data_IF_803942489808
#
_entry.id   IF_803942489808
#
_cell.length_a   1.000
_cell.length_b   1.000
_cell.length_c   1.000
_cell.angle_alpha   90.00
_cell.angle_beta   90.00
_cell.angle_gamma   90.00
#
_symmetry.space_group_name_H-M   'P 1'
#
loop_
_entity.id
_entity.type
_entity.pdbx_description
1 polymer ?
#
# COMPACT_ATOMS: atom_id res chain seq x y z
N UNK A 1 6.53 -10.96 -1.63
CA UNK A 1 7.16 -10.63 -2.52
C UNK A 1 7.51 -8.80 -2.45
N UNK A 2 7.92 -8.61 -3.58
CA UNK A 2 8.33 -6.86 -4.28
C UNK A 2 8.85 -5.74 -3.15
N UNK A 3 9.27 -6.14 -2.19
CA UNK A 3 10.06 -5.54 -1.22
C UNK A 3 11.75 -5.78 -1.07
N UNK A 4 11.80 -5.78 -2.03
CA UNK A 4 13.53 -6.45 -2.05
C UNK A 4 14.03 -5.27 -3.09
N UNK A 5 14.71 -3.98 -2.28
CA UNK A 5 15.51 -2.99 -2.53
C UNK A 5 16.41 -3.44 -2.30
N UNK A 6 17.85 -4.00 -2.60
CA UNK A 6 19.22 -4.05 -1.91
C UNK A 6 20.38 -2.88 -2.52
N UNK A 7 19.80 -2.10 -3.15
CA UNK A 7 20.85 -0.98 -4.01
C UNK A 7 21.70 -0.51 -2.47
N UNK A 8 22.84 -0.20 -2.42
CA UNK A 8 23.86 0.26 -1.87
C UNK A 8 23.17 1.60 -1.34
N UNK A 9 22.57 2.43 -1.92
CA UNK A 9 22.02 3.30 -1.29
C UNK A 9 20.76 3.47 -0.26
N UNK A 10 20.37 2.35 -0.62
CA UNK A 10 18.91 1.58 0.18
C UNK A 10 19.68 1.30 1.40
N UNK A 11 20.54 0.60 1.22
CA UNK A 11 21.56 -0.21 2.62
C UNK A 11 21.80 0.69 3.18
N UNK A 12 22.43 1.61 2.69
CA UNK A 12 22.84 2.67 3.45
C UNK A 12 21.26 3.42 4.51
N UNK A 13 20.60 3.79 3.76
CA UNK A 13 19.74 4.37 4.01
C UNK A 13 18.80 3.54 5.32
N UNK A 14 18.55 2.30 5.36
CA UNK A 14 18.63 1.56 6.34
C UNK A 14 19.75 1.35 7.58
N UNK A 15 20.64 1.62 7.31
CA UNK A 15 21.30 1.10 8.23
C UNK A 15 21.36 2.51 9.73
N UNK A 16 21.24 3.72 8.66
CA UNK A 16 21.12 5.06 9.23
C UNK A 16 19.57 4.99 10.24
N UNK A 17 18.56 4.81 9.37
CA UNK A 17 17.57 3.83 10.38
C UNK A 17 17.42 3.32 11.12
N UNK A 18 18.37 2.29 11.64
CA UNK A 18 18.83 1.54 12.82
C UNK A 18 19.58 2.26 13.78
N UNK A 19 20.51 3.07 13.36
CA UNK A 19 21.20 3.75 14.25
C UNK A 19 20.16 5.34 14.82
N UNK A 20 19.09 4.96 14.19
CA UNK A 20 18.59 6.52 15.00
C UNK A 20 17.56 5.50 15.36
N UNK A 21 17.34 4.56 15.34
CA UNK A 21 15.65 3.70 16.19
C UNK A 21 16.80 2.95 17.35
N UNK A 22 17.95 2.64 16.89
CA UNK A 22 18.84 2.48 18.57
C UNK A 22 19.26 2.89 19.27
N UNK A 23 20.12 4.20 18.76
CA UNK A 23 21.08 4.95 19.43
C UNK A 23 22.26 4.53 19.23
N UNK A 24 22.00 3.03 19.97
CA UNK A 24 23.34 1.98 20.10
C UNK A 24 23.46 0.82 19.82
N UNK A 25 24.84 0.49 18.97
CA UNK A 25 25.33 -0.81 18.61
C UNK A 25 24.63 -1.74 19.22
N UNK A 26 25.08 -1.80 20.80
CA UNK A 26 25.16 -2.33 22.23
C UNK A 26 23.61 -2.60 22.29
N UNK A 27 22.61 -1.59 22.15
CA UNK A 27 20.76 -1.60 22.30
C UNK A 27 20.42 -2.64 21.23
N UNK A 28 21.14 -2.57 19.95
CA UNK A 28 20.69 -3.11 19.10
C UNK A 28 20.99 -4.65 19.29
N UNK A 29 21.85 -4.86 19.23
CA UNK A 29 23.15 -6.28 20.11
C UNK A 29 22.14 -7.03 20.78
N UNK A 30 21.66 -6.36 21.68
CA UNK A 30 21.16 -6.96 22.80
C UNK A 30 19.96 -7.49 22.49
N UNK A 31 18.84 -6.36 21.35
CA UNK A 31 17.78 -6.52 20.96
C UNK A 31 17.98 -8.21 20.04
N UNK A 32 18.95 -8.02 19.12
CA UNK A 32 18.82 -8.94 18.16
C UNK A 32 19.29 -10.26 18.76
N UNK A 33 20.15 -10.11 20.19
CA UNK A 33 20.91 -11.79 20.05
C UNK A 33 22.11 -11.29 19.42
N UNK A 34 23.04 -10.36 19.20
CA UNK A 34 23.85 -10.49 18.12
C UNK A 34 25.18 -9.77 18.77
N UNK A 35 26.55 -9.41 17.65
CA UNK A 35 27.65 -8.65 18.37
C UNK A 35 28.20 -8.10 17.19
N UNK A 36 27.63 -7.14 16.22
CA UNK A 36 28.22 -6.33 15.35
C UNK A 36 28.49 -5.38 16.30
N UNK A 37 29.88 -4.88 15.56
CA UNK A 37 31.18 -3.61 16.17
C UNK A 37 30.49 -2.59 16.13
N UNK A 38 29.66 -2.28 14.54
CA UNK A 38 29.05 -1.25 14.35
C UNK A 38 27.36 -1.47 13.73
N UNK A 39 26.94 -0.54 13.31
CA UNK A 39 25.74 -0.33 12.12
C UNK A 39 26.34 -0.30 10.67
N UNK A 40 27.45 -0.22 10.66
CA UNK A 40 28.12 -0.43 9.27
C UNK A 40 28.55 -1.74 8.91
N UNK A 41 28.29 -2.66 9.89
CA UNK A 41 28.64 -3.95 9.90
C UNK A 41 27.72 -4.56 9.64
N UNK A 42 26.27 -4.25 9.41
CA UNK A 42 24.73 -4.92 9.84
C UNK A 42 24.58 -5.42 8.02
N UNK A 43 24.27 -6.36 7.87
CA UNK A 43 23.87 -6.68 6.45
C UNK A 43 22.26 -6.29 6.29
N UNK A 44 21.40 -6.04 5.25
CA UNK A 44 19.83 -6.38 4.95
C UNK A 44 19.57 -7.62 5.07
N UNK A 45 18.38 -8.06 5.72
CA UNK A 45 17.97 -9.51 6.02
C UNK A 45 17.68 -10.06 4.40
N UNK A 46 18.11 -11.18 4.75
CA UNK A 46 18.16 -12.35 3.15
C UNK A 46 17.64 -13.62 3.77
N UNK A 47 16.97 -14.11 2.94
CA UNK A 47 16.35 -15.99 3.09
C UNK A 47 15.32 -16.01 3.48
N UNK A 48 15.23 -16.78 4.34
CA UNK A 48 14.19 -17.40 5.71
C UNK A 48 14.71 -17.07 7.05
N UNK A 49 13.70 -16.64 7.85
CA UNK A 49 13.54 -16.44 9.15
C UNK A 49 13.54 -17.92 9.77
N UNK A 50 14.47 -18.13 10.41
CA UNK A 50 14.68 -19.35 11.04
C UNK A 50 14.97 -19.02 12.76
N UNK A 51 15.50 -17.27 12.52
CA UNK A 51 16.43 -17.36 14.19
C UNK A 51 15.42 -15.88 14.85
N UNK A 52 15.63 -15.33 16.18
CA UNK A 52 15.06 -14.13 16.56
C UNK A 52 15.95 -13.03 15.82
N UNK A 53 17.21 -13.75 15.35
CA UNK A 53 17.93 -12.64 14.81
C UNK A 53 17.58 -11.65 13.38
N UNK A 54 17.08 -12.97 12.57
CA UNK A 54 16.58 -13.31 11.42
C UNK A 54 14.81 -12.48 11.86
N UNK A 55 14.10 -12.52 12.55
CA UNK A 55 12.75 -12.14 12.78
C UNK A 55 12.93 -10.85 12.85
N UNK A 56 13.69 -10.28 13.95
CA UNK A 56 14.20 -8.91 14.16
C UNK A 56 14.80 -8.65 13.07
N UNK A 57 15.74 -8.50 12.42
CA UNK A 57 16.09 -8.33 11.22
C UNK A 57 15.14 -8.06 10.09
N UNK A 58 14.24 -8.72 9.92
CA UNK A 58 13.35 -8.87 8.94
C UNK A 58 12.07 -7.64 9.00
N UNK A 59 11.53 -7.80 10.56
CA UNK A 59 10.96 -6.53 11.34
C UNK A 59 11.52 -5.14 11.27
N UNK A 60 12.29 -5.24 11.37
CA UNK A 60 13.34 -3.94 11.27
C UNK A 60 13.59 -3.60 10.24
N UNK A 61 13.90 -4.33 8.94
CA UNK A 61 13.65 -4.06 7.62
C UNK A 61 12.54 -3.72 6.61
N UNK A 62 11.29 -4.45 7.69
CA UNK A 62 10.02 -4.00 7.30
C UNK A 62 9.34 -2.68 7.81
N UNK A 63 9.54 -1.75 9.16
CA UNK A 63 9.66 -0.32 9.40
C UNK A 63 10.77 0.21 8.66
N UNK A 64 11.76 -0.01 8.41
CA UNK A 64 12.15 0.19 7.42
C UNK A 64 11.95 1.06 5.88
N UNK A 65 10.95 0.01 5.11
CA UNK A 65 10.28 0.29 4.37
C UNK A 65 9.09 1.23 4.45
N UNK A 66 8.70 1.49 5.22
CA UNK A 66 7.04 2.01 5.67
C UNK A 66 7.88 3.89 5.67
N UNK A 67 8.38 3.75 6.38
CA UNK A 67 9.74 4.95 6.47
C UNK A 67 10.03 5.37 5.25
N UNK A 68 10.91 4.68 4.94
CA UNK A 68 11.11 4.91 2.92
C UNK A 68 10.57 5.30 2.37
N UNK A 69 8.92 4.70 2.30
CA UNK A 69 7.93 5.38 1.03
C UNK A 69 7.68 6.42 1.62
N UNK A 70 7.72 6.78 3.06
CA UNK A 70 7.33 7.91 3.77
C UNK A 70 7.76 9.28 2.54
N UNK A 71 9.36 9.06 3.25
CA UNK A 71 10.17 10.01 2.56
C UNK A 71 9.92 10.03 1.38
N UNK A 72 9.79 9.03 0.17
CA UNK A 72 10.07 9.10 -1.18
C UNK A 72 8.51 9.98 -1.35
N UNK A 73 7.47 9.69 -0.96
CA UNK A 73 6.26 10.49 -1.14
C UNK A 73 6.11 11.93 -0.57
N UNK A 74 7.29 12.23 0.12
CA UNK A 74 7.64 13.38 0.71
C UNK A 74 8.35 14.59 -0.22
N UNK A 75 9.56 13.93 -0.51
CA UNK A 75 9.84 14.38 -2.16
C UNK A 75 8.93 14.30 -2.91
N UNK A 76 8.41 13.83 -3.26
CA UNK A 76 7.18 13.94 -4.75
C UNK A 76 6.27 15.08 -4.16
N UNK A 77 5.56 14.97 -3.09
CA UNK A 77 5.03 16.03 -2.63
C UNK A 77 5.67 17.56 -2.90
N UNK A 78 6.61 17.17 -2.42
CA UNK A 78 7.36 18.44 -2.34
C UNK A 78 7.40 19.07 -3.57
N UNK A 79 7.93 18.18 -4.55
CA UNK A 79 8.19 18.67 -5.71
C UNK A 79 7.29 18.92 -6.76
N UNK A 80 6.17 18.56 -6.59
CA UNK A 80 4.41 18.27 -7.06
C UNK A 80 4.35 20.00 -6.38
N UNK A 81 4.64 20.43 -5.26
CA UNK A 81 4.05 21.59 -4.97
C UNK A 81 4.98 22.81 -5.35
N UNK A 82 6.34 22.48 -5.90
CA UNK A 82 6.88 23.72 -6.82
C UNK A 82 6.03 23.89 -8.23
N UNK A 83 5.37 23.54 -8.41
CA UNK A 83 4.31 24.11 -9.71
C UNK A 83 3.06 25.10 -9.01
N UNK A 84 3.00 25.04 -8.04
CA UNK A 84 1.83 26.13 -7.59
C UNK A 84 0.56 25.00 -7.32
N UNK A 85 1.02 24.24 -7.73
CA UNK A 85 -0.67 23.37 -7.64
C UNK A 85 -1.25 23.56 -6.26
N UNK A 86 -2.55 23.41 -6.50
CA UNK A 86 -3.43 23.92 -5.09
C UNK A 86 -4.75 22.82 -5.07
N UNK A 87 -4.73 21.93 -5.99
CA UNK A 87 -5.62 20.50 -5.96
C UNK A 87 -4.89 19.57 -4.82
N UNK A 88 -5.91 19.13 -4.05
CA UNK A 88 -5.83 18.06 -2.96
C UNK A 88 -4.67 16.60 -4.04
N UNK A 89 -3.44 16.56 -3.81
CA UNK A 89 -3.15 15.64 -3.64
C UNK A 89 -3.63 14.26 -3.39
N UNK A 90 -3.69 13.04 -4.55
CA UNK A 90 -3.95 12.04 -4.09
C UNK A 90 -3.21 10.61 -4.63
N UNK A 91 -3.05 9.44 -3.73
CA UNK A 91 -2.24 8.40 -3.88
C UNK A 91 -2.99 6.85 -3.87
N UNK A 92 -2.81 6.41 -4.94
CA UNK A 92 -4.08 4.87 -5.27
C UNK A 92 -2.94 3.34 -3.96
N UNK A 93 -3.85 2.93 -3.42
CA UNK A 93 -3.24 2.29 -2.49
C UNK A 93 -3.54 0.51 -3.57
N UNK A 94 -2.83 0.05 -4.60
CA UNK A 94 -2.84 -0.72 -5.42
C UNK A 94 -3.19 -1.65 -4.10
N UNK A 95 -3.99 -2.67 -4.57
CA UNK A 95 -4.83 -3.74 -3.58
C UNK A 95 -5.86 -4.39 -4.38
N UNK A 96 -5.69 -5.96 -4.33
CA UNK A 96 -7.08 -6.20 -5.00
C UNK A 96 -7.68 -7.24 -3.58
N UNK A 97 -9.26 -6.70 -3.53
CA UNK A 97 -10.35 -7.50 -3.11
C UNK A 97 -10.41 -8.82 -3.33
N UNK A 98 -9.65 -9.67 -3.15
CA UNK A 98 -9.50 -11.35 -3.62
C UNK A 98 -9.59 -11.96 -1.96
N UNK A 99 -10.55 -12.77 -2.10
CA UNK A 99 -10.51 -13.60 -0.42
C UNK A 99 -11.10 -13.06 0.53
N UNK A 100 -9.98 -13.38 0.70
CA UNK A 100 -9.76 -13.18 2.67
C UNK A 100 -9.33 -11.66 2.57
N UNK A 101 -8.63 -10.79 1.28
CA UNK A 101 -8.01 -9.48 1.36
C UNK A 101 -7.08 -10.07 1.99
N UNK A 102 -6.05 -10.57 2.61
CA UNK A 102 -4.80 -10.85 3.60
C UNK A 102 -3.83 -9.70 3.25
N UNK A 103 -3.46 -9.33 2.13
CA UNK A 103 -2.82 -8.70 1.33
C UNK A 103 -2.79 -7.09 1.51
N UNK A 104 -4.07 -6.80 1.65
CA UNK A 104 -4.54 -5.15 1.29
C UNK A 104 -3.83 -4.31 3.13
N UNK A 105 -4.58 -5.56 4.36
CA UNK A 105 -4.13 -4.47 5.60
C UNK A 105 -2.50 -4.51 5.40
N UNK A 106 -1.66 -5.12 5.35
CA UNK A 106 0.10 -4.90 4.86
C UNK A 106 -0.04 -3.97 3.81
N UNK A 107 -0.27 -3.64 2.46
CA UNK A 107 -0.24 -2.96 2.00
C UNK A 107 -0.51 -1.40 2.29
N UNK A 108 -1.65 -0.98 2.87
CA UNK A 108 -2.46 -0.32 3.58
C UNK A 108 -1.24 0.20 4.66
N UNK A 109 -0.77 -0.50 5.56
CA UNK A 109 0.20 -0.24 6.47
C UNK A 109 1.35 -0.05 5.80
N UNK A 110 1.95 -0.19 4.82
CA UNK A 110 2.86 0.48 4.30
C UNK A 110 2.88 2.12 4.42
N UNK A 111 2.01 2.91 4.20
CA UNK A 111 1.49 3.95 4.06
C UNK A 111 1.62 5.11 5.22
N UNK A 112 0.80 4.18 6.61
CA UNK A 112 1.00 4.50 7.48
C UNK A 112 1.34 6.03 8.11
N UNK A 113 2.64 5.95 8.15
CA UNK A 113 3.46 6.91 8.37
C UNK A 113 2.91 8.66 8.14
N UNK A 114 3.11 7.99 6.64
CA UNK A 114 2.52 9.15 5.96
C UNK A 114 1.08 9.80 5.93
N UNK A 115 0.38 8.67 6.18
CA UNK A 115 -1.24 8.62 6.18
C UNK A 115 -1.38 9.59 7.68
N UNK A 116 -0.88 9.29 8.91
CA UNK A 116 -0.83 9.83 10.22
C UNK A 116 -0.19 11.27 10.18
N UNK A 117 0.60 11.85 9.35
CA UNK A 117 1.65 12.76 9.59
C UNK A 117 1.24 14.16 8.21
N UNK A 118 0.09 13.59 8.02
CA UNK A 118 0.16 14.46 6.83
C UNK A 118 -0.92 14.89 6.41
N UNK A 119 -2.00 16.19 6.19
CA UNK A 119 -3.27 16.06 5.89
C UNK A 119 -3.43 16.72 3.87
N UNK A 120 -2.63 16.84 3.57
CA UNK A 120 -2.40 17.65 2.05
C UNK A 120 -1.77 16.24 1.26
N UNK A 121 -2.17 14.87 1.38
CA UNK A 121 -2.26 13.82 0.51
C UNK A 121 -3.52 13.18 1.14
N UNK A 122 -4.13 12.07 0.17
CA UNK A 122 -5.27 11.26 0.61
C UNK A 122 -5.44 10.03 -0.26
N UNK A 123 -5.36 9.05 -0.10
CA UNK A 123 -5.26 7.63 0.06
C UNK A 123 -6.45 7.05 -0.28
N UNK A 124 -6.24 6.76 -1.21
CA UNK A 124 -7.64 5.63 -1.80
C UNK A 124 -7.50 4.44 -2.21
N UNK A 125 -8.67 3.15 -1.99
CA UNK A 125 -8.13 1.96 -2.53
C UNK A 125 -8.38 1.28 -3.78
N UNK A 126 -7.64 0.83 -4.10
CA UNK A 126 -8.08 0.08 -5.59
C UNK A 126 -9.45 -1.11 -4.78
N UNK A 127 -10.37 -0.86 -5.17
CA UNK A 127 -11.97 -1.63 -4.92
C UNK A 127 -12.04 -2.51 -6.23
N UNK A 128 -11.35 -3.26 -6.29
CA UNK A 128 -11.55 -4.68 -7.62
C UNK A 128 -11.77 -6.02 -7.01
N UNK A 129 -13.12 -6.82 -6.94
CA UNK A 129 -13.16 -7.27 -6.27
C UNK A 129 -13.90 -8.38 -7.32
N UNK A 130 -14.23 -8.61 -8.32
CA UNK A 130 -14.66 -8.73 -9.50
C UNK A 130 -16.20 -9.36 -9.05
N UNK A 131 -16.51 -9.85 -7.83
CA UNK A 131 -17.82 -10.40 -7.45
C UNK A 131 -17.95 -10.14 -5.93
N UNK A 132 -19.42 -10.02 -5.90
CA UNK A 132 -19.32 -9.87 -4.40
C UNK A 132 -20.58 -10.83 -3.33
N UNK A 133 -20.32 -11.26 -2.74
CA UNK A 133 -20.45 -12.42 -1.73
C UNK A 133 -20.09 -12.55 -0.48
N UNK A 134 -21.37 -13.53 0.46
CA UNK A 134 -21.27 -13.60 1.59
C UNK A 134 -19.40 -13.94 2.23
N UNK A 135 -19.02 -14.44 0.97
CA UNK A 135 -17.74 -14.76 1.39
C UNK A 135 -16.50 -13.73 1.56
N UNK A 136 -16.93 -13.23 0.91
CA UNK A 136 -15.81 -11.73 0.54
C UNK A 136 -16.26 -10.23 1.06
N UNK A 137 -17.95 -9.86 1.48
CA UNK A 137 -17.86 -8.67 1.88
C UNK A 137 -17.25 -8.46 3.20
N UNK A 138 -17.03 -9.27 4.17
CA UNK A 138 -16.13 -8.93 5.16
C UNK A 138 -14.94 -8.33 4.71
N UNK A 139 -13.79 -8.65 3.96
CA UNK A 139 -12.62 -8.37 3.17
C UNK A 139 -13.06 -6.51 2.60
N UNK A 140 -13.84 -5.97 2.03
CA UNK A 140 -14.22 -4.90 1.83
C UNK A 140 -14.63 -3.80 3.28
N UNK A 141 -15.27 -4.52 3.85
CA UNK A 141 -15.49 -3.77 5.38
C UNK A 141 -14.21 -3.61 6.16
N UNK A 142 -12.98 -4.88 6.63
CA UNK A 142 -12.06 -4.59 6.61
C UNK A 142 -11.09 -3.75 6.50
N UNK A 143 -10.93 -3.35 4.87
CA UNK A 143 -10.13 -2.96 4.27
C UNK A 143 -10.20 -1.13 4.40
N UNK A 144 -11.75 -1.08 4.48
CA UNK A 144 -12.47 0.48 4.61
C UNK A 144 -11.77 0.98 5.91
N UNK A 145 -12.03 -0.09 6.89
CA UNK A 145 -11.78 0.05 8.56
C UNK A 145 -10.70 0.59 8.78
N UNK A 146 -9.87 -0.14 8.38
CA UNK A 146 -8.00 0.04 8.11
C UNK A 146 -7.96 1.18 7.71
N UNK A 147 -8.46 1.62 6.23
CA UNK A 147 -8.09 2.83 5.94
C UNK A 147 -8.25 4.22 6.71
N UNK A 148 -9.98 4.01 7.49
CA UNK A 148 -10.49 4.87 7.91
C UNK A 148 -9.52 5.31 9.21
N UNK A 149 -9.18 3.92 9.88
CA UNK A 149 -7.76 4.29 11.22
C UNK A 149 -6.83 4.96 10.79
N UNK A 150 -6.65 4.45 9.94
CA UNK A 150 -4.65 4.89 9.14
C UNK A 150 -4.76 6.55 8.98
N UNK A 151 -6.05 7.08 8.02
CA UNK A 151 -6.02 8.12 7.44
C UNK A 151 -7.13 9.01 8.54
N UNK A 152 -6.60 9.84 9.42
CA UNK A 152 -7.78 10.37 10.15
C UNK A 152 -8.20 11.59 9.66
N UNK A 153 -7.25 12.21 8.47
CA UNK A 153 -7.37 13.63 7.84
C UNK A 153 -7.64 13.57 6.68
N UNK A 154 -8.55 12.03 5.89
CA UNK A 154 -8.87 11.74 5.18
C UNK A 154 -10.23 10.92 4.50
N UNK A 155 -10.48 10.99 3.42
CA UNK A 155 -12.11 9.98 3.49
C UNK A 155 -11.38 8.96 3.12
N UNK A 156 -12.77 7.39 3.35
CA UNK A 156 -12.32 6.46 2.88
C UNK A 156 -13.39 6.55 1.59
N UNK A 157 -11.90 6.36 0.23
CA UNK A 157 -12.76 5.98 -1.18
C UNK A 157 -11.45 5.11 -1.82
N UNK A 158 -12.60 5.06 -2.65
CA UNK A 158 -12.21 4.20 -3.86
C UNK A 158 -11.23 4.89 -4.85
N UNK A 159 -9.80 5.14 -4.98
CA UNK A 159 -9.16 5.36 -6.07
C UNK A 159 -9.64 4.50 -7.67
N UNK A 160 -9.25 3.18 -7.49
CA UNK A 160 -10.23 2.52 -8.86
C UNK A 160 -11.42 1.53 -8.46
N UNK A 161 -12.78 2.03 -8.78
CA UNK A 161 -13.67 1.25 -7.67
C UNK A 161 -14.18 0.81 -9.17
N UNK A 162 -14.29 -0.64 -9.22
CA UNK A 162 -14.36 -1.59 -10.39
C UNK A 162 -16.11 -1.09 -11.36
N UNK A 163 -15.65 -1.01 -12.30
CA UNK A 163 -16.91 -0.55 -12.93
C UNK A 163 -17.05 -1.42 -14.72
N UNK A 164 -17.06 -2.82 -14.74
CA UNK A 164 -17.08 -3.45 -15.66
C UNK A 164 -16.16 -5.08 -14.94
N UNK A 165 -16.32 -5.35 -16.25
CA UNK A 165 -15.80 -7.28 -16.32
C UNK A 165 -14.60 -7.03 -16.93
N UNK A 166 -13.12 -7.37 -16.63
CA UNK A 166 -11.61 -7.51 -17.35
C UNK A 166 -12.01 -9.04 -17.82
N UNK A 167 -11.29 -8.91 -19.19
CA UNK A 167 -11.05 -10.04 -20.33
C UNK A 167 -10.74 -11.24 -19.72
N UNK A 168 -10.22 -11.16 -18.38
CA UNK A 168 -9.78 -13.06 -18.01
C UNK A 168 -10.35 -13.12 -16.61
N UNK A 169 -11.54 -11.96 -16.34
CA UNK A 169 -12.00 -12.39 -15.54
C UNK A 169 -13.73 -12.85 -14.86
N UNK A 170 -14.13 -13.39 -14.34
CA UNK A 170 -15.52 -13.78 -14.08
C UNK A 170 -16.33 -12.78 -14.13
N UNK A 171 -17.44 -12.55 -15.33
CA UNK A 171 -18.16 -11.45 -15.69
C UNK A 171 -18.92 -10.89 -14.63
N UNK A 172 -18.76 -9.90 -14.48
CA UNK A 172 -19.64 -9.48 -13.77
C UNK A 172 -20.98 -8.19 -14.19
N UNK A 173 -22.50 -8.70 -13.78
CA UNK A 173 -23.54 -8.10 -14.13
C UNK A 173 -23.97 -6.62 -13.59
N UNK A 174 -24.64 -5.70 -14.16
CA UNK A 174 -25.46 -4.80 -13.75
C UNK A 174 -25.41 -5.36 -11.86
N UNK A 175 -25.90 -6.05 -11.48
CA UNK A 175 -26.78 -5.97 -10.06
C UNK A 175 -25.19 -6.44 -9.24
N UNK A 176 -24.09 -7.18 -10.03
CA UNK A 176 -22.79 -7.32 -9.10
C UNK A 176 -22.54 -6.28 -8.64
N UNK A 177 -22.45 -5.35 -9.47
CA UNK A 177 -21.77 -3.94 -9.79
C UNK A 177 -22.67 -3.07 -8.64
N UNK A 178 -23.98 -3.55 -8.65
CA UNK A 178 -24.70 -2.40 -7.60
C UNK A 178 -24.76 -3.08 -6.57
N UNK A 179 -24.55 -4.38 -5.90
CA UNK A 179 -24.25 -5.19 -4.29
C UNK A 179 -22.92 -4.66 -4.12
N UNK A 180 -22.27 -4.39 -4.94
CA UNK A 180 -20.42 -4.44 -4.22
C UNK A 180 -20.62 -2.25 -3.93
N UNK A 181 -21.17 -1.97 -5.01
CA UNK A 181 -21.44 -0.19 -4.77
C UNK A 181 -22.50 -0.45 -3.11
N UNK A 182 -23.40 -0.78 -3.07
CA UNK A 182 -24.19 -0.59 -1.60
C UNK A 182 -23.69 -1.28 -0.62
N UNK A 183 -22.68 -1.83 -0.93
CA UNK A 183 -21.76 -2.93 0.47
C UNK A 183 -20.88 -2.16 0.71
N UNK A 184 -20.40 -1.00 -0.22
CA UNK A 184 -19.10 -0.32 -0.11
C UNK A 184 -19.82 0.89 1.19
N UNK A 185 -20.84 1.47 0.29
CA UNK A 185 -21.35 2.66 0.75
C UNK A 185 -21.57 1.76 2.40
N UNK A 186 -22.08 0.83 2.81
CA UNK A 186 -22.77 0.68 3.87
C UNK A 186 -21.46 0.42 4.90
N UNK A 187 -20.43 -0.27 4.64
CA UNK A 187 -18.87 0.05 4.91
C UNK A 187 -18.16 1.11 5.34
N UNK A 188 -19.01 2.29 4.78
CA UNK A 188 -18.21 3.35 5.04
C UNK A 188 -17.43 4.07 3.91
N UNK A 189 -17.67 3.46 2.63
CA UNK A 189 -16.63 4.89 1.63
C UNK A 189 -17.72 5.83 1.50
N UNK A 190 -17.02 6.71 0.66
CA UNK A 190 -17.86 7.95 0.70
C UNK A 190 -17.43 8.69 -0.29
N UNK A 191 -16.84 8.25 -1.31
CA UNK A 191 -16.37 8.35 -2.79
C UNK A 191 -15.76 7.17 -3.36
N UNK A 192 -16.07 7.74 -4.89
CA UNK A 192 -15.79 6.51 -5.78
C UNK A 192 -15.37 6.91 -7.14
N UNK A 193 -14.12 6.38 -7.27
CA UNK A 193 -13.49 7.00 -8.85
C UNK A 193 -13.66 5.91 -9.83
N UNK A 194 -14.73 5.58 -10.86
CA UNK A 194 -14.95 4.30 -11.00
C UNK A 194 -14.05 4.09 -12.59
N UNK A 195 -13.42 2.95 -12.28
CA UNK A 195 -12.20 2.22 -13.24
C UNK A 195 -13.13 1.11 -13.56
N UNK A 196 -13.22 1.01 -14.87
CA UNK A 196 -13.18 1.83 -16.15
C UNK A 196 -14.41 2.78 -16.27
N UNK A 197 -14.54 4.04 -15.79
CA UNK A 197 -16.14 4.04 -16.49
C UNK A 197 -16.62 4.34 -17.63
N UNK A 198 -15.70 4.56 -18.88
CA UNK A 198 -16.17 4.68 -20.36
C UNK A 198 -15.22 3.50 -21.11
N UNK A 199 -15.90 2.91 -21.92
CA UNK A 199 -15.46 1.62 -22.71
C UNK A 199 -14.33 2.46 -23.57
N UNK A 200 -13.14 2.14 -24.42
CA UNK A 200 -12.46 2.51 -25.49
C UNK A 200 -11.79 1.36 -26.47
N UNK A 201 -10.89 1.71 -27.08
CA UNK A 201 -10.60 0.98 -28.04
C UNK A 201 -9.03 1.18 -27.58
N UNK A 202 -7.80 0.54 -27.30
CA UNK A 202 -6.89 0.87 -27.29
C UNK A 202 -6.05 0.49 -29.17
N UNK A 203 -5.26 1.39 -28.91
CA UNK A 203 -4.66 1.37 -30.74
C UNK A 203 -3.65 0.01 -30.46
N UNK A 204 -3.78 -0.15 -32.03
CA UNK A 204 -3.13 -1.43 -32.53
C UNK A 204 -1.21 -1.97 -32.19
N UNK A 205 -1.48 -2.66 -30.86
CA UNK A 205 0.27 -2.83 -30.44
C UNK A 205 -0.08 -2.22 -29.14
N UNK A 206 -0.79 -1.66 -29.01
CA UNK A 206 -0.55 -0.47 -27.39
C UNK A 206 -1.49 -1.11 -26.39
N UNK A 207 -1.05 -0.62 -25.37
CA UNK A 207 -2.16 -1.43 -23.76
C UNK A 207 -1.95 -2.59 -23.84
N UNK A 208 -1.98 -2.50 -22.45
CA UNK A 208 -1.73 -4.41 -21.49
C UNK A 208 -3.31 -5.50 -22.25
N UNK A 209 -4.06 -4.98 -22.65
CA UNK A 209 -4.91 -5.69 -23.02
C UNK A 209 -5.32 -5.14 -24.50
N UNK A 210 -5.52 -6.39 -25.57
CA UNK A 210 -5.75 -6.02 -26.75
C UNK A 210 -6.92 -5.35 -27.18
N UNK A 211 -8.22 -5.12 -25.72
CA UNK A 211 -9.73 -5.02 -25.97
C UNK A 211 -9.35 -4.33 -24.61
N UNK A 212 -10.29 -3.20 -24.62
CA UNK A 212 -10.98 -2.64 -23.67
C UNK A 212 -12.06 -3.35 -22.88
N UNK A 213 -11.70 -2.93 -21.10
CA UNK A 213 -12.94 -3.65 -20.42
C UNK A 213 -14.24 -3.42 -20.99
#
# INVERSE_FOLDING_TARGET
SGRIDYNPSVIKLYKEFLNDKYSSIEYLNKTYGTNYLSFEKISAPIGRIETKQDYCAYYDFHLFYRHYYALYLDVLIKKIKTFDISIQLTHNIPGWIYGNAAELPMLISTYEEIMRTRDDIVFGLDHIPEFVSFRNAHSDLACNKILEAMQPYGPVWAAEFQCGTREHHVKSDASDLETFYFASLAHGMKSFNYYMFSQGINPAGKGFFGKTF
#
